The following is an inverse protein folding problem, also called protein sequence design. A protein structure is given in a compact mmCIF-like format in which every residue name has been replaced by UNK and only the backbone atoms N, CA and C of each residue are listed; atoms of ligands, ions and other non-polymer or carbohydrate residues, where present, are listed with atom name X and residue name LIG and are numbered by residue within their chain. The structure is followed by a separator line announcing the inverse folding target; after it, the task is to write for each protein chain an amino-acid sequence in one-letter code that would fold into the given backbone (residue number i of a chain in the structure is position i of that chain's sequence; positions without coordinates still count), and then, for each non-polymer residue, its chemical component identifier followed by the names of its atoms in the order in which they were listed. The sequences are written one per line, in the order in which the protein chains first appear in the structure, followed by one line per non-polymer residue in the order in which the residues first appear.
data_IF_556777978285
#
_entry.id   IF_556777978285
#
_cell.length_a   1.000
_cell.length_b   1.000
_cell.length_c   1.000
_cell.angle_alpha   90.00
_cell.angle_beta   90.00
_cell.angle_gamma   90.00
#
_symmetry.space_group_name_H-M   'P 1'
#
loop_
_entity.id
_entity.type
_entity.pdbx_description
1 polymer ?
#
# COMPACT_ATOMS: atom_id res chain seq x y z
N UNK A 1 5.65 -13.54 -5.03
CA UNK A 1 6.38 -12.23 -4.94
C UNK A 1 6.88 -10.84 -4.84
N UNK A 2 6.59 -10.83 -3.59
CA UNK A 2 5.83 -9.88 -2.91
C UNK A 2 7.13 -8.94 -2.45
N UNK A 3 8.09 -8.75 -2.87
CA UNK A 3 9.17 -7.68 -2.27
C UNK A 3 8.76 -6.40 -2.90
N UNK A 4 8.84 -5.31 -1.96
CA UNK A 4 8.75 -3.85 -2.37
C UNK A 4 10.12 -3.14 -3.34
N UNK A 5 9.53 -2.72 -3.94
CA UNK A 5 10.84 -1.70 -4.92
C UNK A 5 10.64 -0.48 -5.13
N UNK A 6 10.30 0.13 -4.27
CA UNK A 6 9.64 1.85 -4.16
C UNK A 6 9.52 2.47 -2.65
N UNK A 7 9.55 3.57 -2.47
CA UNK A 7 9.52 4.05 -1.30
C UNK A 7 8.02 3.75 -0.90
N UNK A 8 7.28 3.98 0.18
CA UNK A 8 5.91 4.45 0.92
C UNK A 8 5.81 5.71 0.80
N UNK A 9 4.39 5.81 -0.36
CA UNK A 9 3.69 7.28 -0.23
C UNK A 9 2.51 7.16 0.95
N UNK A 10 2.80 7.99 1.83
CA UNK A 10 1.69 8.29 2.98
C UNK A 10 0.01 8.97 2.08
N UNK A 11 -0.79 7.98 2.03
CA UNK A 11 -2.23 8.47 1.49
C UNK A 11 -2.42 10.38 2.21
N UNK A 12 -2.92 11.44 1.30
CA UNK A 12 -3.45 12.84 1.37
C UNK A 12 -4.39 12.70 2.43
N UNK A 13 -5.43 11.49 2.42
CA UNK A 13 -6.31 10.73 3.73
C UNK A 13 -5.85 10.34 5.36
N UNK A 14 -4.67 10.96 5.10
CA UNK A 14 -4.00 10.33 6.95
C UNK A 14 -3.96 11.51 7.17
N UNK A 15 -4.92 12.27 7.70
CA UNK A 15 -4.98 13.50 8.43
C UNK A 15 -4.83 12.83 9.95
N UNK A 16 -5.59 13.44 10.80
CA UNK A 16 -5.35 13.43 12.44
C UNK A 16 -6.36 12.19 12.68
N UNK A 17 -7.80 11.79 11.89
CA UNK A 17 -8.69 11.21 12.20
C UNK A 17 -8.13 9.63 12.49
N UNK A 18 -6.76 9.58 12.22
CA UNK A 18 -6.25 8.22 12.77
C UNK A 18 -6.16 7.35 11.26
N UNK A 19 -6.22 7.15 10.20
CA UNK A 19 -6.80 6.31 9.43
C UNK A 19 -5.55 6.89 8.46
N UNK A 20 -4.43 6.29 9.34
CA UNK A 20 -2.58 6.43 8.47
C UNK A 20 -2.55 5.43 7.54
N UNK A 21 -2.19 5.49 6.10
CA UNK A 21 -1.81 4.40 5.47
C UNK A 21 -0.91 5.34 4.58
N UNK A 22 0.56 3.95 4.14
CA UNK A 22 0.73 4.45 3.21
C UNK A 22 1.35 2.91 2.21
N UNK A 23 1.29 3.55 0.97
CA UNK A 23 1.61 2.17 -0.01
C UNK A 23 2.71 2.72 -0.89
N UNK A 24 3.18 1.39 -1.60
CA UNK A 24 4.32 1.32 -2.32
C UNK A 24 4.01 0.15 -3.67
N UNK A 25 4.82 -0.01 -4.48
CA UNK A 25 5.04 -0.56 -5.61
C UNK A 25 5.85 -1.73 -5.03
N UNK A 26 5.47 -3.39 -5.58
CA UNK A 26 5.97 -4.62 -5.75
C UNK A 26 6.87 -4.77 -6.94
N UNK A 27 7.74 -5.62 -7.39
CA UNK A 27 8.12 -6.01 -8.17
C UNK A 27 7.29 -6.90 -9.00
N UNK A 28 6.45 -7.25 -8.76
CA UNK A 28 5.41 -7.81 -9.84
C UNK A 28 3.93 -7.09 -10.49
N UNK A 29 4.26 -5.69 -9.81
CA UNK A 29 3.25 -4.34 -10.37
C UNK A 29 1.92 -4.51 -8.88
N UNK A 30 2.13 -5.09 -8.18
CA UNK A 30 1.13 -5.55 -6.74
C UNK A 30 1.64 -4.11 -6.40
N UNK A 31 0.95 -4.03 -4.92
CA UNK A 31 1.60 -2.91 -4.01
C UNK A 31 0.82 -3.47 -2.58
N UNK A 32 2.20 -3.15 -1.68
CA UNK A 32 1.91 -3.15 -0.49
C UNK A 32 1.46 -2.03 0.51
N UNK A 33 0.97 -2.37 1.34
CA UNK A 33 0.17 -1.47 1.85
C UNK A 33 0.40 -1.52 3.66
N UNK A 34 0.80 -0.78 4.48
CA UNK A 34 1.20 -0.89 5.26
C UNK A 34 0.43 0.60 6.39
N UNK A 35 0.35 0.39 7.74
CA UNK A 35 0.02 1.47 8.91
C UNK A 35 1.15 2.56 8.77
N UNK A 36 1.18 3.77 8.47
CA UNK A 36 2.13 4.82 8.79
C UNK A 36 2.68 5.01 10.63
N UNK A 37 1.62 4.38 11.40
CA UNK A 37 1.87 4.42 12.37
C UNK A 37 3.02 3.02 13.11
N UNK A 38 2.72 2.55 12.39
CA UNK A 38 3.60 0.68 12.46
C UNK A 38 4.56 0.26 11.39
N UNK A 39 5.25 1.26 11.16
CA UNK A 39 6.15 0.98 9.62
C UNK A 39 6.94 -0.41 9.59
N UNK A 40 7.27 -1.09 11.37
CA UNK A 40 7.91 -2.18 11.07
C UNK A 40 7.08 -3.19 10.71
N UNK A 41 5.57 -2.93 10.87
CA UNK A 41 4.46 -3.89 11.57
C UNK A 41 4.01 -5.03 9.70
N UNK A 42 3.41 -5.44 10.36
CA UNK A 42 3.00 -6.28 9.18
C UNK A 42 2.41 -5.42 7.88
N UNK A 43 3.00 -6.38 6.83
CA UNK A 43 2.18 -5.51 5.50
C UNK A 43 1.67 -6.49 4.45
N UNK A 44 0.38 -5.80 4.25
CA UNK A 44 -0.55 -6.35 3.06
C UNK A 44 0.14 -6.26 1.61
N UNK A 45 -0.09 -7.15 1.42
CA UNK A 45 0.40 -7.19 -0.25
C UNK A 45 -0.86 -7.92 -1.22
N UNK A 46 -1.11 -6.80 -2.29
CA UNK A 46 -2.14 -6.65 -3.03
C UNK A 46 -1.15 -7.54 -4.49
N UNK A 47 -1.67 -8.27 -5.13
CA UNK A 47 -1.29 -8.85 -6.42
C UNK A 47 -1.73 -7.64 -7.32
N UNK A 48 -1.02 -7.43 -8.30
CA UNK A 48 -1.03 -6.52 -9.54
C UNK A 48 -2.70 -6.39 -10.17
N UNK A 49 -2.64 -7.93 -10.45
CA UNK A 49 -3.85 -8.36 -10.80
C UNK A 49 -5.22 -7.61 -10.47
N UNK A 50 -5.14 -7.78 -8.74
CA UNK A 50 -6.06 -7.40 -7.79
C UNK A 50 -6.25 -5.62 -7.50
N UNK A 51 -4.89 -5.25 -7.79
CA UNK A 51 -5.28 -3.81 -7.84
C UNK A 51 -5.16 -3.13 -8.70
N UNK A 52 -5.36 -3.47 -10.49
CA UNK A 52 -5.98 -3.10 -11.18
C UNK A 52 -7.12 -3.07 -11.57
N UNK A 53 -7.81 -4.31 -10.71
CA UNK A 53 -9.26 -4.54 -10.19
C UNK A 53 -9.90 -3.65 -9.50
N UNK A 54 -9.22 -3.60 -8.29
CA UNK A 54 -9.85 -2.24 -7.29
C UNK A 54 -10.02 -1.26 -7.95
N UNK A 55 -8.89 -0.63 -8.39
CA UNK A 55 -9.12 0.75 -8.93
C UNK A 55 -9.88 1.35 -9.87
N UNK A 56 -10.55 0.20 -10.91
CA UNK A 56 -11.40 0.17 -11.81
C UNK A 56 -12.72 0.11 -11.30
N UNK A 57 -12.91 0.00 -10.02
CA UNK A 57 -14.35 0.04 -9.25
C UNK A 57 -14.36 1.41 -8.41
N UNK A 58 -13.39 2.32 -8.67
CA UNK A 58 -13.42 3.35 -7.87
C UNK A 58 -13.78 4.55 -9.31
#
# INVERSE_FOLDING_TARGET
MTEVVGRFRKSSYSAQQGDCVEVAPTVAGGRAVRDSKQPHGPLLTVSGEGWRAFVRHL
#
